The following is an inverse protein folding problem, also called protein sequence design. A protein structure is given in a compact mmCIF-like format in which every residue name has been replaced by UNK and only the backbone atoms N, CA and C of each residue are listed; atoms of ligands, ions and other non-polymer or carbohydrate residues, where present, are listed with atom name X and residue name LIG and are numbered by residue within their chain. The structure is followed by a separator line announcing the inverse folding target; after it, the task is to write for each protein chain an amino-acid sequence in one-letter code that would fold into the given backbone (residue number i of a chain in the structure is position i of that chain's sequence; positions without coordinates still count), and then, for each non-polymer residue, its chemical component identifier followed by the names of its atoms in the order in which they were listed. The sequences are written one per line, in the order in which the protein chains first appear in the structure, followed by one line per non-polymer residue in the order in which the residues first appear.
data_IF_658537058355
#
_entry.id   IF_658537058355
#
_cell.length_a   1.000
_cell.length_b   1.000
_cell.length_c   1.000
_cell.angle_alpha   90.00
_cell.angle_beta   90.00
_cell.angle_gamma   90.00
#
_symmetry.space_group_name_H-M   'P 1'
#
loop_
_entity.id
_entity.type
_entity.pdbx_description
1 polymer ?
#
# COMPACT_ATOMS: atom_id res chain seq x y z
N UNK A 1 -5.12 -22.40 29.17
CA UNK A 1 -5.70 -21.24 28.79
C UNK A 1 -4.57 -20.09 28.88
N UNK A 2 -3.68 -20.04 27.82
CA UNK A 2 -2.73 -19.08 28.11
C UNK A 2 -3.38 -17.58 27.95
N UNK A 3 -3.30 -16.50 29.19
CA UNK A 3 -3.75 -15.42 28.50
C UNK A 3 -2.37 -14.30 27.86
N UNK A 4 -2.55 -14.99 26.62
CA UNK A 4 -1.64 -13.38 25.70
C UNK A 4 -1.91 -11.97 26.60
N UNK A 5 -0.95 -11.75 27.06
CA UNK A 5 -1.22 -10.46 27.98
C UNK A 5 -1.11 -9.35 26.70
N UNK A 6 -1.83 -8.70 25.87
CA UNK A 6 -2.62 -8.20 24.31
C UNK A 6 -1.13 -6.67 24.72
N UNK A 7 -1.31 -6.58 25.94
CA UNK A 7 -0.53 -5.14 26.17
C UNK A 7 0.16 -5.03 25.89
N UNK A 8 1.21 -5.93 26.12
CA UNK A 8 2.81 -6.26 26.39
C UNK A 8 2.81 -6.00 24.34
N UNK A 9 2.09 -6.48 23.44
CA UNK A 9 2.28 -6.70 21.92
C UNK A 9 1.74 -5.47 21.53
N UNK A 10 1.91 -5.29 19.96
CA UNK A 10 1.34 -4.27 19.10
C UNK A 10 -0.22 -4.78 18.91
N UNK A 11 -0.67 -3.55 18.93
CA UNK A 11 -2.40 -3.84 19.18
C UNK A 11 -2.79 -4.46 17.76
N UNK A 12 -2.29 -4.65 16.32
CA UNK A 12 -2.32 -5.73 15.60
C UNK A 12 -2.63 -6.95 15.82
N UNK A 13 -2.11 -7.67 16.97
CA UNK A 13 -2.00 -8.88 16.97
C UNK A 13 -3.28 -9.38 17.68
N UNK A 14 -3.22 -8.36 19.38
CA UNK A 14 -4.70 -8.44 19.13
C UNK A 14 -5.89 -8.59 18.21
N UNK A 15 -6.13 -7.85 17.05
CA UNK A 15 -6.91 -7.60 16.25
C UNK A 15 -7.26 -8.79 15.41
N UNK A 16 -5.68 -9.54 14.95
CA UNK A 16 -5.42 -10.69 14.43
C UNK A 16 -6.14 -12.07 15.18
N UNK A 17 -5.91 -12.21 16.09
CA UNK A 17 -6.56 -12.73 17.19
C UNK A 17 -8.27 -12.89 17.27
N UNK A 18 -8.61 -11.77 17.46
CA UNK A 18 -9.83 -11.70 17.81
C UNK A 18 -10.95 -11.17 16.07
N UNK A 19 -10.52 -11.10 15.37
CA UNK A 19 -10.74 -10.37 14.01
C UNK A 19 -10.68 -11.76 12.91
N UNK A 20 -9.88 -12.16 13.29
CA UNK A 20 -9.03 -13.06 11.67
C UNK A 20 -8.41 -14.36 11.69
N UNK A 21 -8.98 -14.91 13.41
CA UNK A 21 -9.30 -16.50 13.77
C UNK A 21 -7.64 -16.92 13.67
N UNK A 22 -6.53 -15.98 14.15
CA UNK A 22 -5.22 -16.12 14.04
C UNK A 22 -5.24 -17.15 15.48
N UNK A 23 -5.00 -18.58 15.44
CA UNK A 23 -4.92 -18.89 16.84
C UNK A 23 -3.68 -19.05 17.90
N UNK A 24 -4.57 -18.53 19.03
CA UNK A 24 -3.57 -18.46 20.14
C UNK A 24 -2.70 -18.88 20.16
N UNK A 25 -1.97 -20.01 19.92
CA UNK A 25 -1.49 -21.21 20.53
C UNK A 25 0.44 -20.84 19.07
N UNK A 26 -0.24 -20.35 17.80
CA UNK A 26 0.84 -20.46 17.23
C UNK A 26 1.25 -19.39 17.48
N UNK A 27 1.24 -17.81 18.52
CA UNK A 27 2.08 -16.88 18.91
C UNK A 27 2.88 -17.17 19.88
N UNK A 28 2.11 -18.19 20.97
CA UNK A 28 2.52 -18.44 22.56
C UNK A 28 4.55 -18.88 22.11
N UNK A 29 4.75 -19.52 21.13
CA UNK A 29 6.57 -19.65 20.94
C UNK A 29 7.20 -18.09 20.42
N UNK A 30 6.04 -17.29 20.05
CA UNK A 30 6.67 -16.14 19.71
C UNK A 30 6.64 -14.72 20.50
N UNK A 31 6.25 -15.06 21.75
CA UNK A 31 6.47 -14.14 22.73
C UNK A 31 7.10 -13.36 22.91
N UNK A 32 8.32 -13.80 22.91
CA UNK A 32 9.74 -12.33 23.49
C UNK A 32 10.01 -11.61 22.17
N UNK A 33 9.75 -12.12 20.25
CA UNK A 33 9.30 -11.64 19.80
C UNK A 33 8.36 -10.84 19.68
N UNK A 34 7.08 -10.71 20.00
CA UNK A 34 6.28 -10.08 19.57
C UNK A 34 6.56 -8.61 20.83
N UNK A 35 7.28 -8.79 21.96
CA UNK A 35 7.28 -7.62 22.82
C UNK A 35 8.59 -6.94 22.15
N UNK A 36 9.11 -7.49 21.63
CA UNK A 36 10.55 -6.86 20.87
C UNK A 36 10.12 -6.17 19.73
N UNK A 37 9.31 -6.49 19.04
CA UNK A 37 8.67 -6.10 17.55
C UNK A 37 7.79 -5.40 17.93
N UNK A 38 7.16 -5.00 18.91
CA UNK A 38 6.19 -4.31 19.29
C UNK A 38 5.98 -2.65 18.83
N UNK A 39 7.32 -2.23 18.41
CA UNK A 39 6.96 -0.82 17.75
C UNK A 39 7.47 -0.80 16.29
N UNK A 40 7.87 -2.10 15.80
CA UNK A 40 8.41 -2.18 14.15
C UNK A 40 7.45 -3.05 13.56
N UNK A 41 6.51 -2.16 13.15
CA UNK A 41 5.26 -3.27 12.43
C UNK A 41 5.27 -4.18 11.67
N UNK A 42 6.61 -3.45 10.62
CA UNK A 42 7.00 -4.38 9.42
C UNK A 42 7.74 -5.38 9.68
N UNK A 43 8.38 -5.33 10.61
CA UNK A 43 9.43 -6.35 11.28
C UNK A 43 8.34 -7.71 11.89
N UNK A 44 7.65 -7.16 12.47
CA UNK A 44 6.35 -7.85 13.56
C UNK A 44 5.63 -8.89 12.26
N UNK A 45 5.28 -8.16 10.50
CA UNK A 45 4.84 -8.91 9.84
C UNK A 45 5.17 -10.04 9.12
N UNK A 46 6.95 -9.88 9.32
CA UNK A 46 7.71 -10.65 8.69
C UNK A 46 7.99 -11.76 9.19
N UNK A 47 7.79 -11.57 10.98
CA UNK A 47 8.34 -12.55 11.95
C UNK A 47 7.31 -13.68 11.60
N UNK A 48 5.66 -12.94 11.65
CA UNK A 48 4.21 -13.93 12.03
C UNK A 48 4.08 -14.79 10.77
N UNK A 49 4.89 -13.92 9.71
CA UNK A 49 4.70 -14.82 8.62
C UNK A 49 5.75 -16.15 8.22
N UNK A 50 7.03 -15.50 8.67
CA UNK A 50 8.08 -16.90 9.00
C UNK A 50 7.91 -18.23 9.60
N UNK A 51 7.20 -17.44 10.79
CA UNK A 51 6.49 -18.67 11.50
C UNK A 51 5.59 -18.99 11.19
N UNK A 52 4.45 -18.78 9.78
CA UNK A 52 3.53 -19.27 9.45
C UNK A 52 2.20 -19.01 10.30
N UNK A 53 2.50 -17.80 11.68
CA UNK A 53 1.23 -17.00 12.00
C UNK A 53 0.06 -16.84 11.71
N UNK A 54 0.58 -16.40 10.69
CA UNK A 54 -0.29 -15.30 9.62
C UNK A 54 0.06 -15.34 8.25
N UNK A 55 -0.56 -14.82 7.24
CA UNK A 55 -0.60 -14.67 6.19
C UNK A 55 -0.57 -13.45 5.93
N UNK A 56 0.11 -12.53 4.37
CA UNK A 56 0.55 -11.09 4.60
C UNK A 56 -0.88 -10.43 4.67
N UNK A 57 -1.90 -11.50 3.27
CA UNK A 57 -3.27 -10.82 3.03
C UNK A 57 -3.88 -10.60 4.40
N UNK A 58 -3.90 -11.32 5.72
CA UNK A 58 -4.98 -11.45 6.72
C UNK A 58 -3.91 -10.16 7.71
N UNK A 59 -2.46 -10.08 7.57
CA UNK A 59 -1.67 -8.98 8.73
C UNK A 59 -2.44 -7.68 8.02
N UNK A 60 -2.36 -7.74 6.95
CA UNK A 60 -2.23 -6.34 5.79
C UNK A 60 -4.22 -5.65 6.32
N UNK A 61 -5.15 -7.14 5.96
CA UNK A 61 -6.43 -6.92 7.07
C UNK A 61 -6.60 -5.97 8.18
N UNK A 62 -5.78 -6.73 9.12
CA UNK A 62 -5.39 -6.31 10.58
C UNK A 62 -4.94 -5.11 10.93
N UNK A 63 -3.90 -4.58 9.77
CA UNK A 63 -3.36 -3.24 9.89
C UNK A 63 -4.45 -2.22 9.62
N UNK A 64 -5.33 -2.60 8.21
CA UNK A 64 -6.26 -1.51 8.25
C UNK A 64 -7.44 -1.15 9.04
N UNK A 65 -7.25 -2.52 9.96
CA UNK A 65 -9.16 -2.71 11.07
C UNK A 65 -8.13 -1.61 12.11
N UNK A 66 -6.62 -1.94 12.56
CA UNK A 66 -6.49 -1.09 13.30
C UNK A 66 -5.90 0.28 12.95
N UNK A 67 -5.88 0.76 11.98
CA UNK A 67 -5.71 2.53 11.45
C UNK A 67 -7.60 3.04 11.07
N UNK A 68 -7.82 1.87 11.19
CA UNK A 68 -9.60 2.19 10.75
C UNK A 68 -9.62 2.40 9.32
N UNK A 69 -9.03 2.12 8.28
CA UNK A 69 -8.95 2.22 7.05
C UNK A 69 -9.51 1.12 6.09
N UNK A 70 -9.98 1.96 4.88
CA UNK A 70 -10.62 0.57 4.11
C UNK A 70 -8.98 -0.34 3.56
N UNK A 71 -9.18 -1.96 3.91
CA UNK A 71 -8.86 -2.63 2.90
C UNK A 71 -8.73 -2.93 1.55
N UNK A 72 -7.88 -3.05 0.37
CA UNK A 72 -8.39 -3.62 -0.93
C UNK A 72 -7.38 -4.23 -2.02
N UNK A 73 -7.50 -5.38 -2.04
CA UNK A 73 -6.82 -6.44 -2.89
C UNK A 73 -7.64 -7.28 -3.58
N UNK A 74 -7.36 -7.26 -4.76
CA UNK A 74 -6.43 -6.49 -5.85
C UNK A 74 -7.05 -5.24 -6.15
N UNK A 75 -5.97 -4.03 -5.87
CA UNK A 75 -6.47 -2.48 -6.45
C UNK A 75 -6.30 -2.31 -7.87
N UNK A 76 -6.99 -1.63 -8.39
CA UNK A 76 -7.03 -1.15 -9.96
C UNK A 76 -6.78 0.37 -9.63
N UNK A 77 -6.01 1.29 -10.58
CA UNK A 77 -5.68 2.54 -10.94
C UNK A 77 -7.34 2.93 -12.14
N UNK A 78 -8.23 3.96 -10.53
CA UNK A 78 -9.55 4.73 -11.33
C UNK A 78 -8.53 5.93 -12.80
N UNK A 79 -9.58 5.88 -13.70
CA UNK A 79 -8.65 6.87 -14.90
C UNK A 79 -8.50 8.13 -14.25
N UNK A 80 -9.32 8.66 -13.24
CA UNK A 80 -9.52 9.74 -13.10
C UNK A 80 -8.40 9.66 -11.82
N UNK A 81 -7.31 9.12 -11.40
CA UNK A 81 -6.07 9.04 -10.82
C UNK A 81 -5.17 9.41 -11.44
N UNK A 82 -4.89 8.90 -12.67
CA UNK A 82 -3.65 9.12 -13.89
C UNK A 82 -3.12 9.99 -13.79
N UNK A 83 -3.77 11.43 -13.77
CA UNK A 83 -3.48 12.55 -13.76
C UNK A 83 -2.63 13.04 -12.54
N UNK A 84 -2.52 12.24 -11.44
CA UNK A 84 -1.71 12.22 -10.30
C UNK A 84 -0.19 11.48 -10.48
N UNK A 85 -0.24 10.23 -11.30
CA UNK A 85 0.49 9.60 -11.21
C UNK A 85 1.79 10.19 -12.18
N UNK A 86 1.23 11.15 -12.71
CA UNK A 86 1.95 11.85 -13.75
C UNK A 86 3.17 12.60 -12.87
N UNK A 87 2.77 13.04 -12.03
CA UNK A 87 3.03 14.06 -10.80
C UNK A 87 4.25 13.07 -9.52
N UNK A 88 4.31 12.05 -9.89
CA UNK A 88 5.13 11.08 -8.53
C UNK A 88 5.78 10.30 -9.60
N UNK A 89 6.98 10.28 -9.18
CA UNK A 89 8.15 9.57 -9.84
C UNK A 89 8.32 8.48 -9.59
N UNK A 90 7.95 7.35 -10.40
CA UNK A 90 8.23 5.56 -9.79
C UNK A 90 9.18 5.67 -8.72
N UNK A 91 10.23 6.17 -8.60
CA UNK A 91 11.48 6.11 -7.53
C UNK A 91 10.64 6.42 -6.37
N UNK A 92 10.07 7.09 -6.45
CA UNK A 92 9.21 7.53 -5.52
C UNK A 92 8.72 6.87 -4.97
N UNK A 93 7.00 6.41 -5.47
CA UNK A 93 6.13 5.36 -5.22
C UNK A 93 6.86 3.86 -4.72
N UNK A 94 7.88 3.94 -5.50
CA UNK A 94 8.41 2.08 -4.96
C UNK A 94 9.45 2.78 -3.94
N UNK A 95 9.60 3.42 -3.29
CA UNK A 95 10.60 3.75 -2.07
C UNK A 95 9.91 3.93 -0.42
N UNK A 96 8.47 4.59 -0.78
CA UNK A 96 7.59 4.62 0.37
C UNK A 96 6.39 3.94 -0.16
N UNK A 97 6.63 2.83 -0.85
CA UNK A 97 5.17 2.00 -0.77
C UNK A 97 3.90 2.33 -0.83
N UNK A 98 3.71 3.56 -2.08
CA UNK A 98 2.56 4.03 -2.07
C UNK A 98 2.34 4.17 -3.32
N UNK A 99 0.53 4.69 -4.19
CA UNK A 99 0.43 4.69 -5.23
C UNK A 99 -1.42 5.44 -5.36
N UNK A 100 -1.61 6.81 -6.19
CA UNK A 100 -2.88 7.28 -6.13
C UNK A 100 -3.47 6.04 -7.00
N UNK A 101 -4.79 5.80 -6.27
CA UNK A 101 -6.06 4.34 -7.14
C UNK A 101 -7.18 5.31 -7.37
N UNK A 102 -7.55 6.22 -6.60
CA UNK A 102 -9.35 6.96 -7.12
C UNK A 102 -9.30 8.34 -6.41
N UNK A 103 -9.63 9.19 -7.31
CA UNK A 103 -10.23 10.19 -6.78
C UNK A 103 -11.78 10.46 -6.73
N UNK A 104 -11.93 11.21 -5.74
CA UNK A 104 -13.35 10.98 -5.29
C UNK A 104 -13.47 12.82 -4.49
N UNK A 105 -14.63 13.48 -4.68
CA UNK A 105 -14.85 14.74 -4.16
C UNK A 105 -13.92 15.54 -3.76
N UNK A 106 -12.68 15.83 -4.70
CA UNK A 106 -11.76 16.45 -3.77
C UNK A 106 -10.79 15.98 -2.91
N UNK A 107 -10.81 14.51 -2.76
CA UNK A 107 -10.28 13.46 -2.08
C UNK A 107 -9.34 12.39 -3.05
N UNK A 108 -8.17 12.44 -2.88
CA UNK A 108 -6.97 11.46 -3.55
C UNK A 108 -6.96 10.39 -3.08
N UNK A 109 -7.95 9.08 -3.16
CA UNK A 109 -7.04 7.88 -2.26
C UNK A 109 -5.74 7.43 -2.61
N UNK A 110 -4.81 6.94 -1.49
CA UNK A 110 -3.56 6.38 -2.06
C UNK A 110 -3.46 5.05 -1.10
N UNK A 111 -3.05 4.13 -2.23
CA UNK A 111 -3.10 2.68 -1.95
C UNK A 111 -1.59 2.61 -0.90
N UNK A 112 -1.26 2.29 0.22
CA UNK A 112 -0.03 2.25 0.85
C UNK A 112 -0.35 0.38 1.36
N UNK A 113 1.27 0.14 1.64
CA UNK A 113 1.31 -1.29 2.80
C UNK A 113 1.84 -0.97 4.10
N UNK A 114 1.88 0.68 4.24
CA UNK A 114 2.05 0.48 6.05
C UNK A 114 1.49 2.55 6.05
N UNK A 115 0.59 2.68 6.42
CA UNK A 115 -0.44 3.92 6.85
C UNK A 115 0.16 4.73 7.96
N UNK A 116 1.15 4.52 8.58
CA UNK A 116 1.99 4.91 9.54
C UNK A 116 2.97 5.75 9.25
N UNK A 117 3.26 5.72 7.78
CA UNK A 117 4.08 6.79 7.08
C UNK A 117 3.51 7.81 6.81
N UNK A 118 2.87 8.65 7.15
CA UNK A 118 2.08 9.61 7.57
C UNK A 118 3.00 11.12 6.80
N UNK A 119 4.17 11.21 7.03
CA UNK A 119 4.91 12.19 6.28
C UNK A 119 4.91 12.10 4.67
N UNK A 120 5.13 10.80 4.79
CA UNK A 120 5.21 10.57 3.04
C UNK A 120 3.76 11.11 2.25
N UNK A 121 2.95 10.57 2.91
CA UNK A 121 1.23 11.15 2.85
C UNK A 121 1.21 12.89 2.77
N UNK A 122 1.72 13.35 4.06
CA UNK A 122 0.86 14.65 4.10
C UNK A 122 2.02 15.77 2.87
N UNK A 123 3.40 14.97 2.28
CA UNK A 123 4.26 15.38 1.50
C UNK A 123 3.45 15.20 0.32
N UNK A 124 2.96 14.30 -0.15
CA UNK A 124 2.08 14.02 -0.89
C UNK A 124 0.80 15.07 -1.39
N UNK A 125 -0.15 14.96 -0.33
CA UNK A 125 -1.10 15.86 0.08
C UNK A 125 -0.54 17.20 -0.46
N UNK A 126 0.05 17.96 0.08
CA UNK A 126 0.99 19.45 -0.32
C UNK A 126 1.20 19.57 -1.83
N UNK A 127 1.91 18.29 -2.62
CA UNK A 127 2.36 18.13 -3.60
C UNK A 127 0.94 18.73 -4.69
N UNK A 128 0.20 17.56 -4.54
CA UNK A 128 -1.11 17.04 -5.18
C UNK A 128 -2.32 18.26 -5.09
N UNK A 129 -1.61 19.20 -4.07
CA UNK A 129 -2.41 20.11 -3.23
C UNK A 129 -4.18 20.09 -3.24
N UNK A 130 -4.42 18.71 -2.26
CA UNK A 130 -5.57 17.82 -2.37
C UNK A 130 -5.81 17.03 -0.93
N UNK A 131 -7.02 16.54 -0.52
CA UNK A 131 -6.70 15.95 0.94
C UNK A 131 -6.27 14.36 0.44
N UNK A 132 -5.93 14.16 1.31
CA UNK A 132 -5.50 12.35 1.19
C UNK A 132 -5.79 11.29 2.35
N UNK A 133 -6.57 10.48 1.42
CA UNK A 133 -7.09 9.61 2.64
C UNK A 133 -6.37 7.96 2.02
N UNK A 134 -5.64 7.59 2.80
CA UNK A 134 -5.29 6.30 2.89
C UNK A 134 -6.24 5.26 2.33
N UNK A 135 -5.78 3.81 1.81
CA UNK A 135 -5.95 2.78 1.66
C UNK A 135 -5.05 1.60 2.36
N UNK A 136 -5.22 0.44 3.32
CA UNK A 136 -4.31 -0.60 3.05
C UNK A 136 -4.20 -1.66 1.63
N UNK A 137 -3.55 -1.85 1.04
CA UNK A 137 -3.08 -2.69 0.37
C UNK A 137 -2.26 -3.90 0.56
N UNK A 138 -2.16 -4.96 0.19
CA UNK A 138 -0.36 -5.94 -0.13
C UNK A 138 0.45 -5.54 -0.65
N UNK A 139 1.92 -5.50 -0.05
CA UNK A 139 3.08 -5.03 -0.97
C UNK A 139 3.00 -5.32 -2.47
N UNK A 140 2.67 -6.52 -2.80
CA UNK A 140 2.48 -7.50 -4.37
C UNK A 140 1.87 -6.70 -5.11
N UNK A 141 0.26 -6.79 -4.91
CA UNK A 141 -0.63 -5.95 -5.65
C UNK A 141 -0.46 -4.25 -5.86
N UNK A 142 0.55 -3.57 -4.98
CA UNK A 142 0.75 -2.54 -4.87
C UNK A 142 2.28 -2.01 -5.97
N UNK A 143 3.11 -3.19 -5.62
CA UNK A 143 4.42 -3.02 -6.75
C UNK A 143 3.71 -2.93 -8.16
N UNK A 144 3.37 -4.53 -8.05
CA UNK A 144 2.47 -4.88 -9.39
C UNK A 144 1.52 -3.57 -10.06
N UNK A 145 0.32 -2.92 -9.46
CA UNK A 145 0.33 -1.73 -10.11
C UNK A 145 1.38 -0.81 -10.10
N UNK A 146 2.42 -0.09 -9.66
CA UNK A 146 3.16 0.46 -9.74
C UNK A 146 3.37 0.34 -10.91
N UNK A 147 4.42 -1.39 -11.09
CA UNK A 147 4.72 -1.54 -12.36
C UNK A 147 4.31 -1.16 -13.68
N UNK A 148 2.73 -2.03 -13.75
CA UNK A 148 1.72 -1.53 -14.54
C UNK A 148 1.25 -0.18 -14.73
N UNK A 149 1.25 0.56 -13.88
CA UNK A 149 0.62 2.01 -14.44
C UNK A 149 2.07 2.89 -15.23
N UNK A 150 3.24 2.54 -14.63
CA UNK A 150 4.03 3.21 -15.39
C UNK A 150 4.48 2.91 -16.80
N UNK A 151 4.71 1.43 -16.76
CA UNK A 151 4.80 0.87 -18.19
C UNK A 151 3.86 1.24 -18.94
N UNK A 152 2.64 1.33 -18.71
CA UNK A 152 1.68 1.79 -19.80
C UNK A 152 1.81 3.28 -20.18
N UNK A 153 2.17 3.98 -19.26
CA UNK A 153 2.43 5.62 -19.68
C UNK A 153 3.90 5.64 -20.04
N UNK A 154 4.47 4.87 -20.28
CA UNK A 154 5.84 5.04 -20.76
C UNK A 154 5.43 4.65 -22.79
N UNK A 155 4.45 3.29 -22.88
CA UNK A 155 4.05 2.85 -24.37
C UNK A 155 3.33 4.30 -24.64
N UNK A 156 2.14 4.79 -24.35
CA UNK A 156 1.36 5.81 -24.73
C UNK A 156 2.25 6.95 -24.97
N UNK A 157 3.49 7.22 -24.51
CA UNK A 157 4.45 8.30 -24.76
C UNK A 157 4.61 7.97 -26.18
N UNK A 158 5.25 6.75 -26.14
CA UNK A 158 5.93 6.45 -27.50
C UNK A 158 5.18 6.33 -28.70
N UNK A 159 3.97 5.69 -28.29
CA UNK A 159 2.92 5.92 -29.58
C UNK A 159 2.27 7.08 -29.94
N UNK A 160 2.15 8.13 -29.29
CA UNK A 160 2.10 9.23 -29.44
C UNK A 160 3.39 10.32 -29.87
N UNK A 161 4.73 9.91 -30.05
CA UNK A 161 5.98 10.45 -30.60
C UNK A 161 5.68 9.49 -32.06
N UNK A 162 5.46 8.39 -32.03
CA UNK A 162 5.15 7.89 -33.35
C UNK A 162 4.66 8.54 -34.15
N UNK A 163 3.26 8.91 -33.54
CA UNK A 163 2.12 9.65 -34.46
C UNK A 163 2.37 11.06 -34.51
N UNK A 164 3.72 12.17 -33.67
CA UNK A 164 3.68 12.92 -34.46
C UNK A 164 4.47 12.82 -35.53
N UNK A 165 5.93 12.03 -35.39
CA UNK A 165 6.90 11.81 -36.59
C UNK A 165 6.07 11.44 -37.87
N UNK A 166 5.07 10.75 -37.82
CA UNK A 166 3.95 9.87 -39.14
C UNK A 166 3.21 11.51 -39.76
N UNK A 167 2.68 12.53 -38.81
CA UNK A 167 2.12 13.88 -39.07
C UNK A 167 3.17 14.60 -39.76
N UNK A 168 4.47 14.85 -39.30
CA UNK A 168 5.00 15.61 -39.84
C UNK A 168 5.52 15.19 -41.38
N UNK A 169 5.62 13.99 -41.66
CA UNK A 169 6.04 13.24 -42.89
C UNK A 169 5.46 13.64 -43.99
N UNK A 170 4.19 13.82 -43.64
CA UNK A 170 2.75 13.85 -44.51
C UNK A 170 2.71 16.02 -44.91
N UNK A 171 3.19 16.56 -44.15
CA UNK A 171 3.61 18.00 -44.76
C UNK A 171 4.30 18.42 -45.34
N UNK A 172 5.29 17.80 -45.62
CA UNK A 172 6.70 17.95 -46.81
C UNK A 172 6.38 17.26 -48.13
N UNK A 173 5.39 17.08 -48.52
CA UNK A 173 5.22 16.99 -50.20
C UNK A 173 4.69 17.97 -50.63
#
# INVERSE_FOLDING_TARGET
MSLLEFDSYHPVVEILVRQFDVEPESLENLHEQLIALRTEPRKLKDSLIKYKATTETVFQQALASYFDLEFMDPIEEAPAAREFTSMIPIRYAKRFMFFPVRWRNGILEIAVEDPANSQALDDLGRRCRCHIQALVTTPQSLIDLINRSYDESSAATEEAVDQLDTDIEFEGI
#
